data_IF_035544469554
#
_entry.id   IF_035544469554
#
_cell.length_a   1.000
_cell.length_b   1.000
_cell.length_c   1.000
_cell.angle_alpha   90.00
_cell.angle_beta   90.00
_cell.angle_gamma   90.00
#
_symmetry.space_group_name_H-M   'P 1'
#
loop_
_entity.id
_entity.type
_entity.pdbx_description
1 polymer ?
#
# COMPACT_ATOMS: atom_id res chain seq x y z
N UNK A 1 9.24 -10.23 -25.02
CA UNK A 1 9.36 -11.25 -24.31
C UNK A 1 7.89 -11.54 -23.48
N UNK A 2 7.60 -12.50 -22.67
CA UNK A 2 7.11 -13.13 -22.08
C UNK A 2 6.39 -12.10 -20.96
N UNK A 3 7.34 -11.61 -20.05
CA UNK A 3 6.71 -10.61 -19.03
C UNK A 3 6.30 -9.04 -20.18
N UNK A 4 7.05 -8.48 -21.07
CA UNK A 4 6.15 -7.40 -21.59
C UNK A 4 4.54 -7.94 -22.22
N UNK A 5 4.99 -8.79 -22.95
CA UNK A 5 3.21 -9.31 -23.35
C UNK A 5 2.19 -9.65 -22.36
N UNK A 6 2.44 -10.28 -20.81
CA UNK A 6 1.71 -10.44 -19.89
C UNK A 6 1.73 -9.27 -19.26
N UNK A 7 2.44 -8.48 -18.97
CA UNK A 7 2.13 -6.55 -18.45
C UNK A 7 1.49 -6.09 -19.50
N UNK A 8 1.31 -6.10 -20.81
CA UNK A 8 0.51 -5.21 -21.87
C UNK A 8 -0.64 -5.91 -21.69
N UNK A 9 -0.57 -7.23 -21.89
CA UNK A 9 -2.03 -7.97 -21.98
C UNK A 9 -2.67 -7.40 -20.51
N UNK A 10 -2.43 -7.94 -19.17
CA UNK A 10 -3.12 -7.92 -18.01
C UNK A 10 -3.31 -6.33 -17.72
N UNK A 11 -2.00 -5.55 -18.35
CA UNK A 11 -3.13 -3.99 -17.75
C UNK A 11 -4.03 -3.70 -19.02
N UNK A 12 -3.50 -3.98 -20.04
CA UNK A 12 -5.33 -3.89 -21.32
C UNK A 12 -6.68 -4.81 -21.04
N UNK A 13 -6.65 -5.60 -20.05
CA UNK A 13 -7.88 -6.40 -20.01
C UNK A 13 -7.79 -7.53 -20.87
N UNK A 14 -6.48 -7.35 -21.81
CA UNK A 14 -6.76 -8.77 -22.70
C UNK A 14 -5.90 -10.38 -22.37
N UNK A 15 -6.68 -11.00 -22.88
CA UNK A 15 -6.20 -12.87 -22.15
C UNK A 15 -4.65 -13.07 -22.57
N UNK A 16 -4.20 -13.75 -21.02
CA UNK A 16 -3.00 -14.68 -21.58
C UNK A 16 -3.16 -15.49 -21.46
N UNK A 17 -1.96 -16.91 -22.13
CA UNK A 17 -2.08 -18.08 -22.23
C UNK A 17 -0.81 -18.19 -21.68
N UNK A 18 -0.60 -19.29 -20.43
CA UNK A 18 0.48 -20.09 -19.91
C UNK A 18 0.20 -21.39 -20.51
N UNK A 19 1.27 -22.25 -20.82
CA UNK A 19 0.94 -23.60 -21.02
C UNK A 19 1.68 -24.43 -19.54
N UNK A 20 2.47 -23.95 -18.95
CA UNK A 20 3.32 -23.74 -18.11
C UNK A 20 3.73 -23.32 -17.14
N UNK A 21 2.95 -23.47 -16.19
CA UNK A 21 3.31 -22.32 -14.96
C UNK A 21 4.44 -22.89 -13.85
N UNK A 22 5.15 -23.98 -14.40
CA UNK A 22 6.10 -24.40 -13.69
C UNK A 22 7.45 -23.68 -14.50
N UNK A 23 7.23 -23.61 -15.72
CA UNK A 23 8.83 -22.86 -16.35
C UNK A 23 9.26 -22.06 -15.74
N UNK A 24 10.68 -22.21 -15.20
CA UNK A 24 11.04 -20.91 -14.66
C UNK A 24 12.05 -20.32 -15.92
N UNK A 25 11.86 -18.86 -15.16
CA UNK A 25 13.00 -17.89 -16.15
C UNK A 25 13.70 -17.67 -15.57
N UNK A 26 15.06 -17.13 -15.92
CA UNK A 26 15.99 -15.88 -15.52
C UNK A 26 15.92 -14.39 -16.04
N UNK A 27 15.74 -13.91 -15.12
CA UNK A 27 15.24 -12.44 -15.88
C UNK A 27 16.48 -11.11 -14.94
N UNK A 28 17.00 -10.76 -16.00
CA UNK A 28 17.51 -9.46 -15.89
C UNK A 28 16.81 -8.13 -15.88
N UNK A 29 16.91 -7.18 -14.74
CA UNK A 29 16.25 -5.96 -14.71
C UNK A 29 16.95 -5.18 -15.79
N UNK A 30 16.66 -4.46 -16.72
CA UNK A 30 17.27 -3.11 -17.15
C UNK A 30 18.04 -2.14 -16.12
N UNK A 31 18.11 -1.56 -15.22
CA UNK A 31 18.13 -0.93 -14.51
C UNK A 31 19.70 -1.42 -14.02
N UNK A 32 19.28 -3.00 -13.49
CA UNK A 32 20.77 -3.73 -12.99
C UNK A 32 21.63 -4.08 -14.19
N UNK A 33 21.31 -4.06 -15.49
CA UNK A 33 22.28 -4.50 -16.25
C UNK A 33 22.94 -2.55 -17.09
N UNK A 34 22.15 -1.73 -16.88
CA UNK A 34 22.52 -0.49 -16.76
C UNK A 34 23.69 -0.03 -15.82
N UNK A 35 23.35 0.03 -14.79
CA UNK A 35 24.33 -0.52 -12.98
C UNK A 35 25.72 -0.92 -13.91
N UNK A 36 25.85 -1.98 -14.29
CA UNK A 36 26.82 -3.23 -14.69
C UNK A 36 27.36 -2.21 -15.88
N UNK A 37 26.61 -1.87 -16.77
CA UNK A 37 27.69 -1.21 -17.81
C UNK A 37 28.51 -0.30 -17.47
N UNK A 38 27.35 0.77 -16.68
CA UNK A 38 28.43 2.13 -16.20
C UNK A 38 29.61 1.47 -15.02
N UNK A 39 29.27 0.11 -14.44
CA UNK A 39 30.43 -0.28 -13.42
C UNK A 39 31.95 -1.13 -14.69
N UNK A 40 31.26 -1.10 -15.63
CA UNK A 40 32.43 -1.82 -16.30
C UNK A 40 32.89 -0.51 -17.12
N UNK A 41 32.50 0.42 -17.62
CA UNK A 41 32.79 1.99 -18.04
C UNK A 41 34.11 2.49 -16.56
N UNK A 42 34.31 2.16 -15.40
CA UNK A 42 34.37 2.68 -14.03
C UNK A 42 35.73 1.76 -13.86
N UNK A 43 35.77 0.72 -14.52
CA UNK A 43 36.61 -0.60 -14.42
C UNK A 43 36.55 -1.51 -12.90
N UNK A 44 35.24 -1.53 -12.80
CA UNK A 44 34.31 -2.16 -11.71
C UNK A 44 33.72 -3.51 -12.22
N UNK A 45 33.35 -3.31 -13.42
CA UNK A 45 32.56 -4.36 -13.56
C UNK A 45 33.05 -5.90 -12.89
N UNK A 46 32.05 -6.75 -13.19
CA UNK A 46 31.93 -8.38 -12.97
C UNK A 46 32.65 -8.71 -13.47
N UNK A 47 33.61 -9.64 -13.23
CA UNK A 47 34.42 -10.51 -14.41
C UNK A 47 33.68 -12.11 -14.40
N UNK A 48 33.86 -13.13 -15.11
CA UNK A 48 33.79 -14.09 -15.41
C UNK A 48 34.43 -15.04 -16.39
N UNK A 49 34.73 -16.27 -16.07
CA UNK A 49 34.24 -17.17 -17.18
C UNK A 49 33.36 -17.89 -17.24
N UNK A 50 32.74 -18.46 -17.75
CA UNK A 50 31.61 -20.20 -18.17
C UNK A 50 31.66 -21.35 -17.69
N UNK A 51 31.14 -21.98 -17.16
CA UNK A 51 30.73 -23.15 -16.92
C UNK A 51 29.26 -23.73 -17.56
N UNK A 52 29.90 -24.18 -18.83
CA UNK A 52 28.15 -24.01 -19.74
C UNK A 52 27.78 -22.93 -19.88
N UNK A 53 26.75 -22.50 -19.50
CA UNK A 53 25.74 -21.74 -19.20
C UNK A 53 26.07 -20.34 -17.96
N UNK A 54 26.59 -21.23 -17.05
CA UNK A 54 26.53 -20.57 -15.61
C UNK A 54 27.89 -19.78 -15.97
N UNK A 55 27.78 -18.33 -15.34
CA UNK A 55 28.86 -17.84 -14.94
C UNK A 55 29.44 -18.37 -13.39
N UNK A 56 30.79 -18.20 -13.79
CA UNK A 56 32.18 -18.15 -12.67
C UNK A 56 32.84 -17.20 -12.51
N UNK A 57 32.41 -16.52 -11.32
CA UNK A 57 33.32 -15.37 -10.85
C UNK A 57 34.95 -15.68 -10.93
N UNK A 58 35.30 -14.68 -11.99
CA UNK A 58 36.70 -14.60 -11.92
C UNK A 58 37.54 -12.94 -12.40
N UNK A 59 38.45 -12.94 -11.25
CA UNK A 59 39.35 -11.38 -11.48
C UNK A 59 39.32 -11.13 -12.87
N UNK A 60 40.24 -12.36 -13.24
CA UNK A 60 40.86 -12.47 -14.45
C UNK A 60 40.26 -13.08 -15.85
N UNK A 61 38.98 -13.31 -15.29
CA UNK A 61 37.55 -13.63 -16.38
C UNK A 61 37.86 -12.83 -17.67
N UNK A 62 36.88 -13.66 -19.21
CA UNK A 62 37.19 -13.11 -20.25
C UNK A 62 35.95 -12.85 -20.58
N UNK A 63 34.96 -12.78 -19.60
CA UNK A 63 33.67 -12.31 -19.99
C UNK A 63 33.87 -11.01 -18.77
N UNK A 64 32.07 -10.16 -19.10
CA UNK A 64 31.54 -9.75 -17.87
C UNK A 64 30.23 -10.28 -18.04
N UNK A 65 29.20 -9.99 -16.99
CA UNK A 65 28.10 -10.77 -16.67
C UNK A 65 27.28 -9.53 -15.50
N UNK A 66 25.98 -9.61 -15.56
CA UNK A 66 25.08 -9.24 -14.71
C UNK A 66 25.20 -9.90 -13.63
N UNK A 67 25.32 -9.57 -11.97
CA UNK A 67 25.25 -10.33 -11.08
C UNK A 67 24.03 -10.51 -10.49
N UNK A 68 23.21 -9.81 -10.70
CA UNK A 68 21.95 -9.53 -10.25
C UNK A 68 21.25 -10.08 -10.97
N UNK A 69 20.13 -11.06 -11.21
CA UNK A 69 19.08 -11.89 -11.30
C UNK A 69 18.63 -12.29 -10.80
N UNK A 70 17.00 -12.60 -11.06
CA UNK A 70 15.73 -13.58 -10.64
C UNK A 70 15.27 -14.39 -10.76
N UNK A 71 15.59 -15.29 -10.66
CA UNK A 71 14.72 -16.58 -10.81
C UNK A 71 13.33 -16.90 -10.34
N UNK A 72 12.41 -16.73 -11.80
CA UNK A 72 11.14 -17.22 -11.12
C UNK A 72 10.55 -17.83 -12.07
N UNK A 73 8.99 -18.55 -11.51
CA UNK A 73 8.47 -19.27 -12.29
C UNK A 73 7.25 -18.47 -13.48
N UNK A 74 7.02 -18.70 -14.46
CA UNK A 74 5.62 -18.22 -15.45
C UNK A 74 4.85 -17.79 -14.36
N UNK A 75 3.83 -18.78 -13.58
CA UNK A 75 3.20 -18.84 -12.87
C UNK A 75 3.21 -17.80 -11.56
N UNK A 76 4.59 -17.14 -11.02
CA UNK A 76 4.37 -16.26 -10.21
C UNK A 76 4.33 -14.75 -11.08
N UNK A 77 5.09 -14.89 -12.12
CA UNK A 77 5.16 -13.53 -12.71
C UNK A 77 3.44 -13.25 -12.82
N UNK A 78 2.33 -14.10 -13.14
CA UNK A 78 0.89 -14.08 -13.70
C UNK A 78 0.41 -13.52 -12.45
N UNK A 79 0.83 -14.44 -11.11
CA UNK A 79 -0.07 -14.53 -10.32
C UNK A 79 0.20 -12.67 -9.68
N UNK A 80 1.29 -12.59 -9.81
CA UNK A 80 2.13 -11.05 -8.96
C UNK A 80 1.29 -10.00 -10.01
N UNK A 81 1.31 -10.00 -11.49
CA UNK A 81 0.57 -8.88 -12.17
C UNK A 81 -0.53 -9.04 -12.09
N UNK A 82 -1.34 -10.26 -12.06
CA UNK A 82 -3.11 -10.22 -11.59
C UNK A 82 -3.09 -9.37 -10.22
N UNK A 83 -2.14 -9.39 -9.14
CA UNK A 83 -2.45 -8.88 -7.99
C UNK A 83 -2.29 -7.24 -8.12
N UNK A 84 -1.51 -6.94 -9.07
CA UNK A 84 -1.07 -5.51 -9.39
C UNK A 84 -2.69 -4.77 -9.85
N UNK A 85 -2.94 -5.66 -11.16
CA UNK A 85 -4.30 -5.04 -12.28
C UNK A 85 -5.71 -4.95 -10.46
N UNK A 86 -5.44 -6.25 -10.22
CA UNK A 86 -6.58 -6.29 -8.78
C UNK A 86 -6.11 -4.63 -7.45
N UNK A 87 -5.20 -3.92 -7.57
CA UNK A 87 -5.42 -2.50 -6.54
C UNK A 87 -6.03 -1.85 -6.89
N UNK A 88 -6.19 -1.16 -7.85
CA UNK A 88 -7.44 0.03 -8.62
C UNK A 88 -8.80 -0.60 -7.78
N UNK A 89 -9.24 -2.11 -7.44
CA UNK A 89 -10.43 -2.56 -6.87
C UNK A 89 -10.45 -3.28 -5.47
N UNK A 90 -9.63 -3.63 -5.04
CA UNK A 90 -9.11 -4.18 -3.42
C UNK A 90 -8.50 -3.15 -2.56
N UNK A 91 -7.94 -2.28 -3.16
CA UNK A 91 -7.04 -0.93 -2.56
C UNK A 91 -5.75 -1.76 -1.94
N UNK A 92 -5.43 -3.21 -2.12
CA UNK A 92 -4.27 -3.43 -1.92
C UNK A 92 -3.25 -3.10 -2.41
N UNK A 93 -2.11 -2.56 -1.32
CA UNK A 93 -0.63 -2.14 -1.82
C UNK A 93 -0.02 -3.57 -2.30
N UNK A 94 0.23 -3.96 -2.91
CA UNK A 94 1.44 -4.98 -3.07
C UNK A 94 2.61 -4.98 -2.36
N UNK A 95 3.02 -6.18 -1.84
CA UNK A 95 4.20 -6.47 -1.16
C UNK A 95 5.39 -6.21 -2.02
N UNK A 96 6.18 -5.24 -1.80
CA UNK A 96 7.28 -4.89 -2.89
C UNK A 96 8.72 -4.19 -2.21
N UNK A 97 9.52 -5.54 -1.92
CA UNK A 97 10.20 -5.17 -1.01
C UNK A 97 11.59 -4.78 -1.90
N UNK A 98 12.55 -3.45 -1.43
CA UNK A 98 13.40 -3.10 -1.83
C UNK A 98 14.14 -4.52 -2.48
N UNK A 99 14.55 -4.20 -4.10
CA UNK A 99 15.28 -4.95 -4.80
C UNK A 99 14.84 -5.93 -4.93
N UNK A 100 13.71 -6.39 -4.65
CA UNK A 100 12.73 -7.95 -5.25
C UNK A 100 12.32 -7.45 -6.69
N UNK A 101 12.52 -9.13 -7.04
CA UNK A 101 11.54 -9.07 -8.08
C UNK A 101 10.05 -8.90 -8.52
N UNK A 102 8.95 -8.69 -7.42
CA UNK A 102 7.99 -8.25 -7.26
C UNK A 102 8.41 -6.47 -7.28
N UNK A 103 8.90 -5.87 -6.65
CA UNK A 103 8.94 -4.14 -7.17
C UNK A 103 9.46 -3.89 -8.62
N UNK A 104 11.00 -4.63 -8.70
CA UNK A 104 10.51 -4.61 -10.44
C UNK A 104 10.11 -4.45 -11.72
N UNK A 105 8.96 -6.05 -11.41
CA UNK A 105 7.71 -6.40 -11.86
C UNK A 105 6.88 -5.36 -12.10
N UNK A 106 6.33 -4.51 -11.03
CA UNK A 106 5.68 -3.90 -10.56
C UNK A 106 6.12 -2.33 -11.83
N UNK A 107 7.17 -1.72 -11.21
CA UNK A 107 7.37 -0.60 -12.34
C UNK A 107 7.52 -1.34 -13.92
N UNK A 108 7.55 -2.26 -13.85
CA UNK A 108 7.53 -2.69 -15.83
C UNK A 108 5.62 -2.46 -15.68
N UNK A 109 4.87 -3.38 -14.74
CA UNK A 109 3.91 -3.55 -15.08
C UNK A 109 3.25 -1.41 -15.28
N UNK A 110 3.77 -0.76 -14.63
CA UNK A 110 2.80 0.42 -14.44
C UNK A 110 3.41 1.37 -15.96
N UNK A 111 4.43 0.85 -16.24
CA UNK A 111 5.04 1.57 -17.85
C UNK A 111 4.03 0.77 -18.79
N UNK A 112 3.18 -0.20 -18.60
CA UNK A 112 2.31 -0.46 -19.63
C UNK A 112 0.64 0.09 -18.92
N UNK A 113 0.47 0.50 -18.09
CA UNK A 113 -0.67 1.43 -17.96
C UNK A 113 -1.08 2.34 -18.87
N UNK A 114 -2.44 1.66 -19.76
CA UNK A 114 -3.34 2.74 -20.27
C UNK A 114 -3.37 3.71 -19.89
N UNK A 115 -3.43 4.99 -20.84
CA UNK A 115 -3.60 6.39 -19.65
C UNK A 115 -5.01 6.40 -19.03
N UNK A 116 -6.12 5.88 -19.77
CA UNK A 116 -7.04 5.85 -18.61
C UNK A 116 -6.87 5.20 -18.10
N UNK A 117 -6.57 4.39 -17.01
CA UNK A 117 -6.09 3.59 -15.79
C UNK A 117 -5.37 4.41 -15.37
N UNK A 118 -4.57 5.32 -15.53
CA UNK A 118 -3.86 6.06 -14.43
C UNK A 118 -4.29 6.07 -13.24
N UNK A 119 -5.31 6.81 -13.34
CA UNK A 119 -6.41 7.14 -12.55
C UNK A 119 -7.24 6.70 -11.87
N UNK A 120 -7.77 6.25 -11.02
CA UNK A 120 -9.07 5.54 -10.59
C UNK A 120 -10.09 5.92 -9.69
N UNK A 121 -11.05 5.96 -9.25
CA UNK A 121 -12.16 6.28 -8.48
C UNK A 121 -12.13 5.74 -7.13
N UNK A 122 -11.77 6.46 -6.33
CA UNK A 122 -12.36 5.74 -5.07
C UNK A 122 -13.63 5.52 -3.99
N UNK A 123 -14.15 4.80 -3.95
CA UNK A 123 -15.46 4.59 -3.66
C UNK A 123 -15.71 5.65 -1.88
N UNK A 124 -16.23 6.32 -2.47
CA UNK A 124 -16.75 7.32 -0.88
C UNK A 124 -18.09 6.90 -0.27
N UNK A 125 -18.00 6.49 0.78
CA UNK A 125 -19.57 6.14 1.65
C UNK A 125 -20.06 7.64 2.29
N UNK A 126 -20.91 7.95 1.97
CA UNK A 126 -21.40 9.63 1.82
C UNK A 126 -22.94 9.43 2.69
N UNK A 127 -22.85 9.93 3.67
CA UNK A 127 -23.78 10.31 4.13
C UNK A 127 -24.59 11.58 4.74
N UNK A 128 -25.49 12.02 6.02
CA UNK A 128 -25.27 13.01 6.53
C UNK A 128 -24.55 14.00 6.99
N UNK A 129 -23.43 13.18 7.71
CA UNK A 129 -22.58 13.52 8.78
C UNK A 129 -21.19 13.74 8.02
N UNK A 130 -20.94 13.46 6.29
CA UNK A 130 -20.11 13.48 5.68
C UNK A 130 -19.72 12.60 4.87
N UNK A 131 -18.38 12.37 5.17
CA UNK A 131 -18.04 11.26 4.01
C UNK A 131 -16.95 10.61 4.73
N UNK A 132 -16.97 8.74 4.53
CA UNK A 132 -15.33 7.81 4.83
C UNK A 132 -14.84 7.39 3.39
N UNK A 133 -13.88 7.42 2.97
CA UNK A 133 -13.35 6.53 2.13
C UNK A 133 -11.90 6.04 2.40
N UNK A 134 -11.81 4.97 2.41
CA UNK A 134 -10.71 3.94 1.94
C UNK A 134 -9.49 4.33 0.73
N UNK A 135 -8.58 4.47 1.57
CA UNK A 135 -7.60 5.05 0.72
C UNK A 135 -6.79 3.81 -0.14
N UNK A 136 -6.23 3.22 1.16
CA UNK A 136 -5.16 1.97 0.46
C UNK A 136 -5.30 0.99 1.44
N UNK A 137 -4.72 -0.18 1.73
CA UNK A 137 -4.84 -1.63 2.23
C UNK A 137 -3.60 -1.78 2.24
N UNK A 138 -3.48 -2.62 2.95
CA UNK A 138 -2.09 -3.53 3.16
C UNK A 138 -2.28 -5.12 3.92
N UNK A 139 -1.31 -6.06 3.58
CA UNK A 139 -1.55 -7.17 4.18
C UNK A 139 -1.39 -7.42 5.47
N UNK A 140 -0.27 -6.42 5.63
CA UNK A 140 0.15 -6.69 7.71
C UNK A 140 0.33 -5.74 8.20
N UNK A 141 -0.14 -4.18 7.53
CA UNK A 141 -0.12 -3.04 8.37
C UNK A 141 -1.57 -2.41 8.18
N UNK A 142 -2.49 -3.06 8.04
CA UNK A 142 -3.66 -2.39 7.88
C UNK A 142 -4.14 -1.53 6.93
N UNK A 143 -4.75 -0.56 7.35
CA UNK A 143 -5.25 0.39 6.10
C UNK A 143 -5.72 1.87 6.75
N UNK A 144 -5.38 2.52 5.01
CA UNK A 144 -5.41 4.15 5.90
C UNK A 144 -6.97 4.16 5.12
N UNK A 145 -7.37 5.73 5.51
CA UNK A 145 -8.50 6.02 5.24
C UNK A 145 -8.72 7.37 5.27
N UNK A 146 -9.75 7.95 5.02
CA UNK A 146 -10.09 9.55 5.29
C UNK A 146 -11.27 10.01 5.53
N UNK A 147 -11.68 10.12 7.08
CA UNK A 147 -13.17 10.54 7.38
C UNK A 147 -13.42 12.37 7.06
N UNK A 148 -14.31 12.80 6.15
CA UNK A 148 -14.88 13.96 6.20
C UNK A 148 -16.21 14.22 7.23
N UNK A 149 -15.87 15.06 7.87
CA UNK A 149 -17.38 15.35 9.06
C UNK A 149 -17.79 16.81 8.56
N UNK A 150 -19.13 16.99 8.43
CA UNK A 150 -19.31 18.15 8.29
C UNK A 150 -19.57 19.15 9.90
N UNK A 151 -19.99 20.82 9.35
CA UNK A 151 -19.83 21.10 10.80
C UNK A 151 -21.19 20.82 12.26
N UNK A 152 -20.19 20.44 13.43
CA UNK A 152 -20.74 20.28 14.42
C UNK A 152 -20.63 18.74 14.52
N UNK A 153 -20.65 17.91 13.61
CA UNK A 153 -20.78 16.61 13.47
C UNK A 153 -19.61 15.52 14.40
N UNK A 154 -20.45 14.67 15.21
CA UNK A 154 -19.80 14.24 15.95
C UNK A 154 -19.78 12.52 15.99
N UNK A 155 -18.28 11.58 15.48
CA UNK A 155 -18.28 10.45 14.66
C UNK A 155 -17.50 9.67 15.73
N UNK A 156 -17.45 8.50 15.56
CA UNK A 156 -17.01 7.18 16.50
C UNK A 156 -18.27 7.25 17.49
N UNK A 157 -17.72 7.11 19.12
CA UNK A 157 -18.74 6.42 19.96
C UNK A 157 -18.99 4.89 20.05
N UNK A 158 -17.15 4.89 19.96
CA UNK A 158 -16.97 2.91 20.18
C UNK A 158 -15.86 3.11 20.54
N UNK A 159 -15.57 1.50 20.94
CA UNK A 159 -14.15 1.01 21.37
C UNK A 159 -14.01 0.30 20.72
N UNK A 160 -12.93 -0.49 20.87
CA UNK A 160 -12.18 -2.22 19.36
C UNK A 160 -11.50 -2.53 20.75
N UNK A 161 -11.26 -4.40 20.56
CA UNK A 161 -10.35 -4.86 21.11
C UNK A 161 -8.77 -5.26 20.62
N UNK A 162 -9.05 -5.45 19.65
CA UNK A 162 -7.49 -5.82 18.86
C UNK A 162 -7.37 -4.59 17.97
N UNK A 163 -8.06 -4.30 17.22
CA UNK A 163 -8.05 -2.68 16.51
C UNK A 163 -7.63 -1.67 17.07
N UNK A 164 -6.40 -1.29 16.89
CA UNK A 164 -6.02 -0.04 17.28
C UNK A 164 -5.68 1.43 15.95
N UNK A 165 -5.95 2.36 16.48
CA UNK A 165 -5.92 3.28 15.14
C UNK A 165 -5.02 4.87 15.63
N UNK A 166 -4.89 5.77 14.33
CA UNK A 166 -4.34 6.85 15.32
C UNK A 166 -5.53 7.83 14.45
N UNK A 167 -5.83 8.81 14.71
CA UNK A 167 -6.05 10.27 13.66
C UNK A 167 -5.17 10.71 13.48
N UNK A 168 -5.26 11.74 12.19
CA UNK A 168 -4.00 12.83 11.95
C UNK A 168 -5.09 14.09 11.07
N UNK A 169 -5.43 14.89 12.16
CA UNK A 169 -6.64 15.98 11.19
C UNK A 169 -5.71 17.04 10.40
N UNK A 170 -6.05 16.97 9.54
CA UNK A 170 -5.09 17.41 8.31
C UNK A 170 -5.93 18.68 7.50
N UNK A 171 -7.46 19.08 7.99
CA UNK A 171 -8.35 20.18 7.75
C UNK A 171 -9.27 20.69 8.91
N UNK A 172 -9.41 21.88 8.98
CA UNK A 172 -10.24 22.22 10.02
C UNK A 172 -9.97 22.11 11.82
N UNK A 173 -11.10 22.35 12.52
CA UNK A 173 -10.75 22.19 13.72
C UNK A 173 -11.71 21.18 14.74
N UNK A 174 -10.94 20.20 15.61
CA UNK A 174 -11.55 19.48 16.01
C UNK A 174 -11.30 19.18 17.11
N UNK A 175 -12.16 18.32 18.52
CA UNK A 175 -11.67 17.83 19.57
C UNK A 175 -12.09 16.03 19.52
N UNK A 176 -10.85 15.29 19.59
CA UNK A 176 -10.72 13.91 20.10
C UNK A 176 -10.87 13.45 21.66
N UNK A 177 -11.95 13.02 21.78
CA UNK A 177 -12.10 12.46 23.28
C UNK A 177 -12.05 11.09 23.22
N UNK A 178 -11.51 10.48 24.49
CA UNK A 178 -11.23 9.23 24.71
C UNK A 178 -11.73 8.64 25.86
N UNK A 179 -12.25 7.82 26.43
CA UNK A 179 -13.07 7.23 27.81
C UNK A 179 -12.60 5.90 28.18
N UNK A 180 -11.58 5.61 29.32
CA UNK A 180 -11.53 4.33 29.58
C UNK A 180 -12.40 3.30 29.77
N UNK A 181 -13.14 2.32 28.88
CA UNK A 181 -14.03 1.52 29.52
C UNK A 181 -14.54 1.47 31.19
N UNK A 182 -15.65 1.60 31.59
CA UNK A 182 -15.60 1.24 32.91
C UNK A 182 -15.25 2.61 33.82
N UNK A 183 -14.87 3.70 33.48
CA UNK A 183 -14.43 4.94 34.20
C UNK A 183 -15.23 6.32 33.34
N UNK A 184 -15.17 7.06 34.52
CA UNK A 184 -15.71 8.38 34.04
C UNK A 184 -14.57 9.66 33.47
N UNK A 185 -13.74 9.65 33.70
CA UNK A 185 -12.12 9.99 33.22
C UNK A 185 -12.00 10.04 32.07
N UNK A 186 -12.78 11.65 31.17
CA UNK A 186 -12.57 12.20 29.64
C UNK A 186 -11.23 12.30 29.46
N UNK A 187 -10.61 11.89 28.58
CA UNK A 187 -9.26 12.36 27.81
C UNK A 187 -9.43 13.27 26.70
N UNK A 188 -9.35 14.42 26.38
CA UNK A 188 -9.85 15.16 25.69
C UNK A 188 -8.38 16.00 24.47
N UNK A 189 -8.13 15.53 23.13
CA UNK A 189 -7.25 16.52 22.35
C UNK A 189 -7.88 17.53 21.47
N UNK A 190 -7.43 18.81 21.56
CA UNK A 190 -7.70 19.60 20.58
C UNK A 190 -7.21 19.16 19.33
N UNK A 191 -7.24 19.00 17.88
CA UNK A 191 -7.02 19.34 16.58
C UNK A 191 -7.02 20.09 16.08
N UNK A 192 -5.56 20.23 14.73
CA UNK A 192 -6.09 21.24 13.99
C UNK A 192 -5.26 21.23 12.60
N UNK A 193 -5.76 21.22 11.82
CA UNK A 193 -4.82 21.34 10.08
C UNK A 193 -3.96 22.17 10.58
N UNK A 194 -3.85 23.27 11.26
CA UNK A 194 -2.92 24.31 11.41
C UNK A 194 -1.37 24.02 12.86
N UNK A 195 -1.78 22.57 13.05
CA UNK A 195 -1.12 21.76 13.75
C UNK A 195 -0.99 20.33 13.77
N UNK A 196 -0.68 19.61 12.64
CA UNK A 196 -0.80 18.65 12.20
C UNK A 196 -0.01 17.48 13.48
N UNK A 197 -0.93 16.91 14.24
CA UNK A 197 -0.30 15.86 15.04
C UNK A 197 -1.36 14.55 14.78
N UNK A 198 -0.57 13.29 15.49
CA UNK A 198 -1.12 12.00 15.66
C UNK A 198 -1.54 11.75 17.06
N UNK A 199 -2.70 11.33 17.14
CA UNK A 199 -3.75 10.59 18.27
C UNK A 199 -3.82 9.54 18.33
N UNK A 200 -3.35 8.92 18.85
CA UNK A 200 -3.48 6.93 19.15
C UNK A 200 -4.61 7.05 19.66
N UNK A 201 -5.97 6.36 19.37
CA UNK A 201 -7.06 5.38 19.57
C UNK A 201 -6.60 4.52 20.71
N UNK A 202 -6.67 4.17 21.83
CA UNK A 202 -6.46 3.43 22.65
C UNK A 202 -7.25 2.48 23.27
N UNK A 203 -6.35 0.88 23.09
CA UNK A 203 -7.27 0.21 23.12
C UNK A 203 -8.12 -0.09 24.75
N UNK A 204 -9.09 -0.35 24.53
CA UNK A 204 -10.15 -0.21 25.91
C UNK A 204 -10.50 0.96 26.12
N UNK A 205 -10.65 1.69 25.46
CA UNK A 205 -10.80 3.00 25.34
C UNK A 205 -12.26 3.09 24.32
N UNK A 206 -13.31 3.90 24.68
CA UNK A 206 -14.56 4.58 23.67
C UNK A 206 -13.51 5.39 23.12
N UNK A 207 -13.95 5.95 22.00
CA UNK A 207 -13.64 7.18 21.92
C UNK A 207 -14.54 7.99 20.69
N UNK A 208 -14.77 9.36 20.02
CA UNK A 208 -15.01 9.97 19.31
C UNK A 208 -13.64 11.02 18.63
N UNK A 209 -14.91 11.89 17.62
CA UNK A 209 -14.02 13.01 16.98
C UNK A 209 -15.15 13.84 16.92
N UNK A 210 -15.05 15.52 17.36
CA UNK A 210 -16.01 16.20 17.17
C UNK A 210 -15.42 17.40 16.04
N UNK A 211 -16.40 17.63 15.07
CA UNK A 211 -15.65 18.94 14.16
C UNK A 211 -16.71 20.00 15.29
N UNK A 212 -15.36 21.03 15.53
CA UNK A 212 -15.61 21.90 16.09
C UNK A 212 -16.22 23.40 15.79
N UNK A 213 -16.14 23.26 14.38
CA UNK A 213 -16.59 24.34 13.32
C UNK A 213 -18.16 24.81 13.05
N UNK A 214 -18.64 25.29 12.94
CA UNK A 214 -19.70 25.53 12.45
C UNK A 214 -20.35 25.95 11.02
N UNK A 215 -19.04 25.83 10.20
CA UNK A 215 -18.75 26.42 8.78
C UNK A 215 -18.07 25.37 8.01
N UNK A 216 -17.03 24.90 8.70
CA UNK A 216 -15.92 24.20 7.96
C UNK A 216 -16.00 22.94 7.89
N UNK A 217 -15.94 22.02 6.78
CA UNK A 217 -14.99 20.42 7.41
C UNK A 217 -14.30 20.45 7.94
N UNK A 218 -14.22 19.15 8.58
CA UNK A 218 -12.81 18.72 9.36
C UNK A 218 -12.49 17.34 9.10
N UNK A 219 -11.84 17.37 8.13
CA UNK A 219 -10.79 16.13 7.24
C UNK A 219 -10.01 15.46 8.51
N UNK A 220 -9.89 14.34 8.48
CA UNK A 220 -9.24 13.54 9.00
C UNK A 220 -8.65 12.17 8.33
N UNK A 221 -7.13 11.94 8.27
CA UNK A 221 -6.60 10.88 8.19
C UNK A 221 -6.59 9.84 9.10
N UNK A 222 -6.85 8.45 8.78
CA UNK A 222 -6.89 7.43 9.73
C UNK A 222 -6.13 6.34 9.75
N UNK A 223 -5.30 6.17 10.25
CA UNK A 223 -4.97 4.79 9.93
C UNK A 223 -5.52 3.49 11.31
N UNK A 224 -5.38 1.95 10.46
CA UNK A 224 -5.94 0.86 11.75
C UNK A 224 -4.72 -0.33 11.63
N UNK A 225 -4.72 -0.59 12.27
CA UNK A 225 -3.42 -1.48 12.41
C UNK A 225 -4.08 -3.22 11.61
N UNK A 226 -5.37 -3.06 11.13
CA UNK A 226 -6.20 -3.93 10.65
C UNK A 226 -6.80 -3.75 9.37
N UNK A 227 -6.97 -4.39 8.49
CA UNK A 227 -8.11 -4.27 7.94
C UNK A 227 -9.69 -4.12 7.90
N UNK A 228 -10.66 -3.38 7.87
CA UNK A 228 -12.18 -3.74 8.38
C UNK A 228 -12.81 -4.83 7.28
N UNK A 229 -13.54 -5.97 8.04
CA UNK A 229 -13.80 -6.90 7.90
C UNK A 229 -15.28 -7.10 8.30
N UNK A 230 -16.09 -6.78 7.62
CA UNK A 230 -17.85 -6.58 8.23
C UNK A 230 -17.93 -8.35 9.00
N UNK A 231 -18.01 -8.68 8.89
CA UNK A 231 -17.99 -10.59 9.66
C UNK A 231 -17.63 -10.52 10.62
N UNK A 232 -16.48 -9.57 11.29
CA UNK A 232 -15.81 -9.40 12.17
C UNK A 232 -15.32 -7.94 12.65
N UNK A 233 -16.19 -6.82 13.06
CA UNK A 233 -16.23 -5.46 13.25
C UNK A 233 -15.11 -5.18 13.83
N UNK A 234 -14.87 -6.22 15.16
CA UNK A 234 -14.20 -5.20 15.89
C UNK A 234 -14.43 -3.95 16.63
N UNK A 235 -15.93 -3.74 16.70
CA UNK A 235 -16.25 -2.36 16.84
C UNK A 235 -17.49 -2.35 17.64
N UNK A 236 -17.98 -1.55 19.03
CA UNK A 236 -18.54 -1.79 19.95
C UNK A 236 -19.18 -0.65 20.37
N UNK A 237 -20.18 -0.32 19.94
CA UNK A 237 -20.81 1.15 20.63
C UNK A 237 -21.13 1.40 21.87
N UNK A 238 -20.73 2.42 22.31
CA UNK A 238 -19.95 2.91 23.38
C UNK A 238 -20.00 4.31 23.65
N UNK A 239 -20.50 5.28 24.12
CA UNK A 239 -20.59 6.99 24.21
C UNK A 239 -19.38 7.29 25.08
N UNK A 240 -18.72 8.55 24.57
CA UNK A 240 -17.45 8.72 25.72
C UNK A 240 -18.29 9.42 26.66
N UNK A 241 -19.10 10.32 26.79
CA UNK A 241 -20.18 11.64 27.72
C UNK A 241 -21.68 11.57 27.87
#
# INVERSE_FOLDING_TARGET
>A
SAVATFCNNIANDLPITVNDRAIELELLYIDDLVTEMLDLLEGKGHRCNYDGLTPVESENGRYYYAPITHKVTLGEIVDLLHSFRAQSETLLIPEIPNNSFAKKLYSTYLSYLPKEKVAFDLKMNVDARGSFTELLKTEKCGQVSINISKPGITKGQHWHHTKWEFFIVVAGKGLIQQRKIGTDEVLNFQVSGDKIQAVHMLPGYTHNIINLSETENLVTVMWANEQFDPNHPDTFFEIVE
#
